data_IF_380102491899
#
_entry.id   IF_380102491899
#
_cell.length_a   1.000
_cell.length_b   1.000
_cell.length_c   1.000
_cell.angle_alpha   90.00
_cell.angle_beta   90.00
_cell.angle_gamma   90.00
#
_symmetry.space_group_name_H-M   'P 1'
#
loop_
_entity.id
_entity.type
_entity.pdbx_description
1 polymer ?
#
# COMPACT_ATOMS: atom_id res chain seq x y z
N UNK A 1 10.09 2.57 12.48
CA UNK A 1 8.80 1.74 12.94
C UNK A 1 8.12 2.65 12.56
N UNK A 2 6.93 1.97 12.14
CA UNK A 2 5.44 2.89 11.76
C UNK A 2 4.54 2.08 12.36
N UNK A 3 3.25 2.92 13.00
CA UNK A 3 2.20 1.91 13.57
C UNK A 3 0.95 3.01 13.39
N UNK A 4 -0.19 2.48 12.94
CA UNK A 4 -1.44 3.07 12.46
C UNK A 4 -2.64 1.90 13.20
N UNK A 5 -3.83 2.71 13.96
CA UNK A 5 -4.40 1.92 14.76
C UNK A 5 -5.80 2.70 13.77
N UNK A 6 -6.62 2.54 13.97
CA UNK A 6 -7.76 2.43 13.24
C UNK A 6 -9.43 2.17 14.04
N UNK A 7 -10.15 2.99 14.08
CA UNK A 7 -11.74 2.75 15.09
C UNK A 7 -12.46 3.32 13.92
N UNK A 8 -13.63 2.38 14.06
CA UNK A 8 -14.95 2.77 12.93
C UNK A 8 -15.73 1.88 13.87
N UNK A 9 -17.33 2.83 13.83
CA UNK A 9 -18.54 2.50 13.67
C UNK A 9 -19.21 3.04 12.77
N UNK A 10 -20.20 2.39 12.77
CA UNK A 10 -21.60 2.87 11.82
C UNK A 10 -21.66 1.68 10.64
N UNK A 11 -22.41 2.07 10.03
CA UNK A 11 -23.26 1.15 8.47
C UNK A 11 -22.67 2.54 7.42
N UNK A 12 -21.88 1.96 6.26
CA UNK A 12 -21.73 2.81 5.21
C UNK A 12 -22.95 3.19 4.74
N UNK A 13 -22.94 4.55 3.99
CA UNK A 13 -23.68 5.21 3.31
C UNK A 13 -24.46 4.44 2.25
N UNK A 14 -25.67 4.76 1.94
CA UNK A 14 -26.51 3.57 0.87
C UNK A 14 -26.21 2.21 1.05
N UNK A 15 -25.46 1.55 2.07
CA UNK A 15 -26.01 -0.29 1.87
C UNK A 15 -24.98 -0.81 1.26
N UNK A 16 -24.02 0.12 1.32
CA UNK A 16 -22.83 -0.42 0.26
C UNK A 16 -22.60 -0.80 -0.96
N UNK A 17 -23.90 0.28 -1.49
CA UNK A 17 -23.95 0.29 -3.41
C UNK A 17 -24.17 1.87 -3.29
N UNK A 18 -23.34 1.89 -4.72
CA UNK A 18 -23.10 2.98 -5.66
C UNK A 18 -22.03 3.49 -5.10
N UNK A 19 -21.76 4.81 -5.60
CA UNK A 19 -20.44 5.48 -5.08
C UNK A 19 -20.37 6.31 -3.98
N UNK A 20 -21.89 6.28 -2.98
CA UNK A 20 -21.59 6.82 -1.73
C UNK A 20 -21.23 5.54 -0.74
N UNK A 21 -21.36 4.36 -1.16
CA UNK A 21 -20.75 3.13 -0.52
C UNK A 21 -19.55 3.05 -0.65
N UNK A 22 -18.35 4.05 -1.66
CA UNK A 22 -17.28 3.74 -0.89
C UNK A 22 -16.57 5.33 -0.41
N UNK A 23 -17.26 5.87 0.12
CA UNK A 23 -16.35 7.02 0.95
C UNK A 23 -15.56 6.22 1.81
N UNK A 24 -15.64 5.17 2.10
CA UNK A 24 -14.94 4.27 3.50
C UNK A 24 -15.02 3.38 3.39
N UNK A 25 -13.79 2.87 2.16
CA UNK A 25 -13.82 1.44 1.79
C UNK A 25 -13.32 0.24 2.76
N UNK A 26 -13.01 0.90 4.10
CA UNK A 26 -12.75 0.24 4.60
C UNK A 26 -14.03 -0.03 5.79
N UNK A 27 -14.59 1.07 6.78
CA UNK A 27 -15.77 0.80 6.79
C UNK A 27 -17.20 0.25 6.31
N UNK A 28 -16.81 0.12 5.03
CA UNK A 28 -17.68 -1.01 4.59
C UNK A 28 -17.49 -2.01 4.26
N UNK A 29 -16.56 -2.83 4.95
CA UNK A 29 -16.43 -3.91 4.56
C UNK A 29 -16.29 -4.90 6.20
N UNK A 30 -15.56 -3.92 7.50
CA UNK A 30 -15.08 -4.27 8.59
C UNK A 30 -16.93 -3.49 9.87
N UNK A 31 -16.96 -2.35 9.65
CA UNK A 31 -17.99 -1.50 10.60
C UNK A 31 -19.09 -2.44 10.76
N UNK A 32 -19.87 -1.88 11.40
CA UNK A 32 -21.09 -2.22 12.36
C UNK A 32 -21.78 -1.21 13.28
N UNK A 33 -22.82 -1.94 13.99
CA UNK A 33 -23.36 -1.01 15.02
C UNK A 33 -22.54 -0.96 16.00
N UNK A 34 -20.98 -1.84 16.29
CA UNK A 34 -20.62 -1.61 17.48
C UNK A 34 -19.08 -1.04 17.25
N UNK A 35 -18.28 -0.19 17.72
CA UNK A 35 -17.26 0.28 17.72
C UNK A 35 -16.13 -0.92 17.81
N UNK A 36 -15.70 -1.19 16.58
CA UNK A 36 -14.29 -2.08 16.05
C UNK A 36 -13.18 -1.16 16.06
N UNK A 37 -12.03 -1.67 16.79
CA UNK A 37 -10.16 -0.80 16.79
C UNK A 37 -9.80 -2.13 15.92
N UNK A 38 -8.43 -1.88 15.06
CA UNK A 38 -7.52 -2.99 14.39
C UNK A 38 -6.47 -2.12 14.50
N UNK A 39 -5.46 -2.79 14.47
CA UNK A 39 -3.81 -2.36 13.72
C UNK A 39 -4.31 -2.30 12.28
N UNK A 40 -4.27 -0.95 11.67
CA UNK A 40 -4.02 -1.09 9.95
C UNK A 40 -2.51 -1.23 9.53
N UNK A 41 -1.42 -0.63 9.96
CA UNK A 41 0.11 -1.16 9.93
C UNK A 41 0.68 -1.02 10.95
N UNK A 42 2.19 -2.26 10.87
CA UNK A 42 2.85 -2.38 11.71
C UNK A 42 3.95 -2.63 11.20
N UNK A 43 4.65 -1.87 10.51
CA UNK A 43 5.98 -2.55 10.16
C UNK A 43 7.53 -1.91 10.39
N UNK A 44 8.63 -1.91 9.74
CA UNK A 44 9.87 -1.34 9.84
C UNK A 44 9.88 -1.38 8.54
N UNK A 45 10.62 0.15 8.50
CA UNK A 45 11.28 0.35 7.05
C UNK A 45 13.00 0.40 7.49
N UNK A 46 13.60 0.34 6.97
CA UNK A 46 14.73 0.56 6.45
C UNK A 46 15.61 0.55 5.17
N UNK A 47 16.37 1.90 5.61
CA UNK A 47 16.80 2.96 4.24
C UNK A 47 18.90 2.44 4.27
N UNK A 48 18.94 1.86 2.93
CA UNK A 48 20.38 2.28 3.16
C UNK A 48 21.06 3.21 1.96
N UNK A 49 21.57 3.87 2.20
CA UNK A 49 22.20 4.92 1.26
C UNK A 49 23.28 4.31 0.26
N UNK A 50 23.45 4.03 -0.99
CA UNK A 50 24.23 3.76 -2.19
C UNK A 50 25.26 4.22 -3.00
N UNK A 51 24.68 5.41 -2.60
CA UNK A 51 25.70 6.99 -3.12
C UNK A 51 25.57 8.30 -2.25
N UNK A 52 26.32 8.99 -2.93
CA UNK A 52 26.67 10.37 -2.08
C UNK A 52 25.65 11.49 -2.54
N UNK A 53 25.26 11.47 -3.51
CA UNK A 53 24.20 12.28 -4.23
C UNK A 53 22.55 12.17 -3.19
N UNK A 54 21.81 13.06 -3.11
CA UNK A 54 20.92 13.14 -2.08
C UNK A 54 19.83 13.98 -2.03
N UNK A 55 18.44 13.73 -1.87
CA UNK A 55 17.32 14.18 -2.59
C UNK A 55 16.55 14.33 -0.94
N UNK A 56 15.57 15.37 -1.39
CA UNK A 56 14.91 15.74 0.03
C UNK A 56 13.59 15.17 0.01
N UNK A 57 12.86 14.41 1.00
CA UNK A 57 11.93 13.83 0.75
C UNK A 57 10.66 14.23 1.47
N UNK A 58 9.77 15.09 1.30
CA UNK A 58 8.56 16.16 1.83
C UNK A 58 7.96 14.68 3.08
N UNK A 59 7.28 15.15 4.02
CA UNK A 59 6.57 14.47 4.86
C UNK A 59 5.63 13.98 4.04
N UNK A 60 5.28 12.73 4.41
CA UNK A 60 3.85 12.26 3.43
C UNK A 60 3.02 10.79 4.45
N UNK A 61 2.16 10.22 3.77
CA UNK A 61 1.65 9.47 4.56
C UNK A 61 2.39 8.51 5.16
N UNK A 62 2.98 7.60 6.22
CA UNK A 62 4.00 6.88 6.73
C UNK A 62 5.33 7.47 5.84
N UNK A 63 5.60 8.41 6.29
CA UNK A 63 6.71 8.69 5.78
C UNK A 63 7.21 10.44 6.67
N UNK A 64 8.63 9.85 6.35
CA UNK A 64 8.98 11.13 7.86
C UNK A 64 9.75 12.15 6.19
N UNK A 65 9.61 13.25 6.33
CA UNK A 65 10.35 14.44 5.80
C UNK A 65 12.07 14.10 6.35
N UNK A 66 12.75 14.03 5.37
CA UNK A 66 14.04 14.24 5.54
C UNK A 66 15.05 14.09 4.05
N UNK A 67 16.24 14.11 4.21
CA UNK A 67 17.27 13.62 3.27
C UNK A 67 17.71 12.28 3.49
N UNK A 68 17.55 11.75 2.08
CA UNK A 68 18.08 10.05 1.47
C UNK A 68 18.88 10.53 0.46
N UNK A 69 19.96 9.27 0.51
CA UNK A 69 20.13 9.22 -0.63
C UNK A 69 19.80 8.88 -1.94
N UNK A 70 20.03 9.60 -2.94
CA UNK A 70 19.21 9.29 -4.43
C UNK A 70 19.32 7.85 -4.62
N UNK A 71 20.86 7.09 -4.52
CA UNK A 71 20.69 5.71 -5.13
C UNK A 71 20.49 5.00 -3.58
N UNK A 72 19.74 4.51 -3.42
CA UNK A 72 19.20 3.39 -2.56
C UNK A 72 18.74 2.08 -2.00
N UNK A 73 19.01 1.68 -1.06
CA UNK A 73 18.16 0.22 -0.90
C UNK A 73 17.12 0.41 0.14
N UNK A 74 15.71 -0.15 0.08
CA UNK A 74 14.45 0.21 0.60
C UNK A 74 14.18 -1.16 1.22
N UNK A 75 14.21 -2.01 2.41
CA UNK A 75 13.49 -2.89 2.85
C UNK A 75 12.21 -2.47 3.92
N UNK A 76 11.35 -2.81 3.34
CA UNK A 76 9.72 -2.74 4.57
C UNK A 76 9.39 -4.13 4.49
N UNK A 77 9.22 -4.35 6.28
CA UNK A 77 9.06 -5.69 6.49
C UNK A 77 7.72 -5.58 7.83
N UNK A 78 6.50 -5.96 7.57
CA UNK A 78 5.56 -6.07 8.53
C UNK A 78 3.93 -6.30 8.10
N UNK A 79 3.25 -5.92 8.82
CA UNK A 79 1.83 -5.58 7.93
C UNK A 79 2.01 -4.11 7.69
N UNK A 80 1.08 -4.18 6.25
CA UNK A 80 1.10 -2.77 5.17
C UNK A 80 0.01 -3.17 4.30
N UNK A 81 -0.11 -2.06 3.56
CA UNK A 81 -0.22 -2.64 2.23
C UNK A 81 0.44 -2.40 1.06
N UNK A 82 0.09 -3.21 -0.17
CA UNK A 82 0.77 -3.43 -1.44
C UNK A 82 0.74 -2.12 -1.43
N UNK A 83 -0.05 -1.16 -1.47
CA UNK A 83 -0.55 0.18 -2.05
C UNK A 83 0.31 0.99 -1.36
N UNK A 84 0.71 0.83 -0.43
CA UNK A 84 1.79 1.68 0.23
C UNK A 84 2.91 1.84 -0.82
N UNK A 85 3.41 0.91 -1.52
CA UNK A 85 4.89 0.79 -2.09
C UNK A 85 4.40 0.97 -3.11
N UNK A 86 3.40 0.08 -3.79
CA UNK A 86 3.36 -0.28 -5.40
C UNK A 86 2.35 0.33 -5.91
N UNK A 87 2.44 0.86 -7.46
CA UNK A 87 1.53 0.97 -8.43
C UNK A 87 0.74 2.85 -8.00
N UNK A 88 2.55 3.42 -7.48
CA UNK A 88 2.29 4.63 -7.14
C UNK A 88 2.26 5.81 -7.91
N UNK A 89 1.02 5.61 -9.12
CA UNK A 89 0.27 6.68 -10.13
C UNK A 89 -0.39 8.18 -9.77
N UNK A 90 -0.51 9.08 -10.20
CA UNK A 90 -1.18 10.20 -10.08
C UNK A 90 -2.51 10.14 -10.49
N UNK A 91 -3.17 9.38 -11.46
CA UNK A 91 -3.97 8.83 -12.03
C UNK A 91 -5.22 8.30 -11.09
N UNK A 92 -5.11 7.07 -10.62
CA UNK A 92 -6.18 5.68 -10.33
C UNK A 92 -5.39 5.40 -8.74
N UNK A 93 -4.61 5.51 -8.09
CA UNK A 93 -4.43 4.87 -7.02
C UNK A 93 -5.53 5.07 -6.02
N UNK A 94 -5.96 6.54 -5.45
CA UNK A 94 -7.22 6.79 -5.00
C UNK A 94 -8.44 7.07 -5.91
N UNK A 95 -9.42 5.97 -5.27
CA UNK A 95 -10.75 6.02 -6.29
C UNK A 95 -11.37 7.00 -5.38
N UNK A 96 -11.00 7.77 -4.35
CA UNK A 96 -11.99 8.93 -3.66
C UNK A 96 -11.76 10.89 -4.48
N UNK A 97 -10.15 10.38 -4.68
CA UNK A 97 -9.40 11.81 -5.35
C UNK A 97 -9.05 11.82 -6.67
N UNK A 98 -8.89 10.38 -7.40
CA UNK A 98 -8.68 10.29 -8.36
C UNK A 98 -9.59 9.66 -9.11
N UNK A 99 -9.04 8.62 -10.28
CA UNK A 99 -10.05 8.04 -10.56
C UNK A 99 -11.06 6.91 -10.35
N UNK A 100 -12.24 7.42 -9.54
CA UNK A 100 -13.18 7.18 -9.43
C UNK A 100 -13.61 5.79 -9.85
N UNK A 101 -12.90 4.76 -9.63
CA UNK A 101 -13.35 2.97 -9.83
C UNK A 101 -12.55 2.76 -9.41
N UNK A 102 -12.67 1.63 -8.16
CA UNK A 102 -12.02 0.65 -7.62
C UNK A 102 -11.40 -0.75 -8.38
N UNK A 103 -11.88 -0.65 -9.85
CA UNK A 103 -11.03 -1.83 -10.18
C UNK A 103 -9.64 -1.06 -10.80
N UNK A 104 -9.70 0.28 -11.43
CA UNK A 104 -8.49 0.64 -11.48
C UNK A 104 -7.43 0.64 -10.43
N UNK A 105 -7.97 0.86 -8.89
CA UNK A 105 -6.81 0.77 -8.21
C UNK A 105 -5.86 -0.12 -7.96
N UNK A 106 -4.50 -0.12 -7.88
CA UNK A 106 -3.60 -1.44 -8.17
C UNK A 106 -3.39 -2.17 -9.47
N UNK A 107 -2.46 -1.47 -10.15
CA UNK A 107 -2.76 -2.11 -11.52
C UNK A 107 -3.85 -2.63 -12.54
N UNK A 108 -4.50 -1.49 -12.13
CA UNK A 108 -6.05 -1.81 -13.12
C UNK A 108 -6.85 -3.31 -12.80
N UNK A 109 -7.52 -3.31 -11.99
CA UNK A 109 -8.18 -4.68 -11.58
C UNK A 109 -6.85 -5.96 -10.94
N UNK A 110 -5.89 -5.11 -10.79
CA UNK A 110 -5.05 -6.75 -9.83
C UNK A 110 -5.90 -6.62 -8.50
N UNK A 111 -5.69 -8.04 -8.24
CA UNK A 111 -6.24 -8.42 -7.17
C UNK A 111 -4.85 -8.97 -6.07
N UNK A 112 -4.43 -7.90 -5.64
CA UNK A 112 -3.19 -7.78 -4.65
C UNK A 112 -3.42 -8.94 -3.36
N UNK A 113 -2.67 -9.25 -2.72
CA UNK A 113 -2.68 -10.43 -1.17
C UNK A 113 -2.59 -9.19 -0.33
N UNK A 114 -4.24 -9.76 0.39
CA UNK A 114 -4.66 -8.78 1.69
C UNK A 114 -5.50 -9.06 1.94
N UNK A 115 -5.95 -8.98 3.26
CA UNK A 115 -7.50 -8.76 4.11
C UNK A 115 -8.50 -8.22 3.34
N UNK A 116 -9.69 -8.67 4.00
CA UNK A 116 -11.08 -7.90 3.29
C UNK A 116 -10.24 -5.96 3.96
N UNK A 117 -9.60 -5.48 4.36
CA UNK A 117 -8.91 -4.12 4.88
C UNK A 117 -8.15 -3.32 3.82
N UNK A 118 -7.57 -4.90 3.08
CA UNK A 118 -5.97 -4.13 2.33
C UNK A 118 -5.08 -4.23 2.67
N UNK A 119 -4.79 -4.75 4.02
CA UNK A 119 -3.83 -5.05 4.61
C UNK A 119 -3.11 -6.25 4.92
N UNK A 120 -1.97 -6.73 4.59
CA UNK A 120 -1.08 -7.95 4.93
C UNK A 120 0.05 -8.23 5.20
N UNK A 121 0.71 -9.25 5.96
CA UNK A 121 1.85 -9.34 6.24
C UNK A 121 2.59 -9.98 5.38
N UNK A 122 3.90 -8.88 5.55
CA UNK A 122 4.50 -9.46 4.06
C UNK A 122 6.27 -8.70 3.82
N UNK A 123 6.92 -8.44 3.24
CA UNK A 123 8.35 -7.51 3.02
C UNK A 123 8.21 -7.02 1.39
N UNK A 124 8.33 -6.07 1.35
CA UNK A 124 9.07 -5.39 0.08
C UNK A 124 10.39 -4.78 -0.06
N UNK A 125 11.21 -4.54 -0.99
CA UNK A 125 12.47 -4.40 -1.65
C UNK A 125 12.35 -3.24 -2.18
N UNK A 126 12.74 -2.38 -2.02
CA UNK A 126 12.97 -1.29 -3.15
C UNK A 126 14.37 -1.12 -3.35
N UNK A 127 15.11 -0.75 -5.04
CA UNK A 127 16.15 -0.54 -5.49
C UNK A 127 15.96 0.37 -6.24
N UNK A 128 16.52 2.32 -5.58
CA UNK A 128 16.64 2.81 -6.79
C UNK A 128 18.24 3.40 -7.03
N UNK A 129 18.18 3.49 -8.62
CA UNK A 129 19.68 3.26 -9.14
C UNK A 129 19.65 4.20 -10.18
N UNK A 130 20.40 5.64 -10.31
CA UNK A 130 19.67 7.24 -11.31
C UNK A 130 18.17 7.01 -11.50
N UNK A 131 18.03 7.19 -12.43
CA UNK A 131 16.10 6.93 -13.18
C UNK A 131 15.53 5.99 -12.82
N UNK A 132 16.48 4.88 -12.43
CA UNK A 132 15.43 3.49 -12.60
C UNK A 132 15.30 3.13 -11.46
N UNK A 133 13.78 2.56 -10.91
CA UNK A 133 13.40 1.96 -9.80
C UNK A 133 13.37 0.70 -9.94
N UNK A 134 13.58 -0.28 -9.01
CA UNK A 134 12.94 -1.94 -9.20
C UNK A 134 12.29 -2.49 -7.92
N UNK A 135 10.72 -2.77 -7.68
CA UNK A 135 10.42 -3.11 -6.47
C UNK A 135 9.87 -4.16 -6.42
N UNK A 136 10.44 -5.30 -5.43
CA UNK A 136 9.70 -6.54 -4.83
C UNK A 136 9.04 -6.78 -3.97
N UNK A 137 7.85 -7.41 -3.78
CA UNK A 137 7.39 -7.57 -2.38
C UNK A 137 6.58 -8.70 -2.61
N UNK A 138 6.56 -9.36 -1.62
CA UNK A 138 6.10 -10.41 -1.05
C UNK A 138 5.18 -10.20 0.37
N UNK A 139 3.37 -10.54 -0.03
CA UNK A 139 2.20 -10.53 0.67
C UNK A 139 1.78 -11.94 0.96
N UNK A 140 1.21 -11.99 2.46
CA UNK A 140 0.27 -12.76 2.86
C UNK A 140 -1.32 -12.77 2.41
N UNK A 141 -1.84 -13.37 1.79
CA UNK A 141 -3.48 -13.56 2.41
C UNK A 141 -4.17 -14.04 3.35
N UNK A 142 -5.50 -13.26 2.88
CA UNK A 142 -6.17 -13.77 4.23
C UNK A 142 -6.40 -15.67 3.88
N UNK A 143 -7.10 -16.14 5.06
CA UNK A 143 -7.20 -17.53 4.98
C UNK A 143 -8.50 -18.31 4.02
N UNK A 144 -9.68 -17.29 3.57
CA UNK A 144 -10.81 -16.96 3.17
C UNK A 144 -11.05 -15.76 2.35
N UNK A 145 -11.07 -16.26 1.55
CA UNK A 145 -11.79 -14.78 0.58
C UNK A 145 -12.80 -13.40 1.03
N UNK A 146 -11.88 -12.09 0.73
CA UNK A 146 -12.64 -11.40 2.00
C UNK A 146 -12.50 -11.73 3.32
N UNK A 147 -11.54 -12.65 3.60
CA UNK A 147 -11.80 -12.20 4.91
C UNK A 147 -10.56 -11.55 5.72
N UNK A 148 -11.18 -11.36 7.04
CA UNK A 148 -9.76 -10.47 7.59
C UNK A 148 -8.38 -11.59 8.88
N UNK A 149 -8.61 -12.81 8.11
CA UNK A 149 -8.03 -14.16 9.26
C UNK A 149 -6.66 -14.23 8.33
N UNK A 150 -5.66 -13.84 8.58
CA UNK A 150 -4.33 -13.83 8.08
C UNK A 150 -4.15 -14.88 8.00
N UNK A 151 -3.33 -16.04 6.90
CA UNK A 151 -2.76 -17.01 6.56
C UNK A 151 -1.29 -16.59 6.89
N UNK A 152 -0.48 -17.00 7.85
CA UNK A 152 0.91 -16.66 7.93
C UNK A 152 1.93 -17.44 7.59
N UNK A 153 1.58 -18.31 6.62
CA UNK A 153 2.49 -18.96 5.46
C UNK A 153 2.85 -18.80 4.88
N UNK A 154 3.50 -17.56 4.44
CA UNK A 154 4.08 -16.72 3.73
C UNK A 154 5.22 -17.69 2.55
N UNK A 155 5.19 -18.27 2.85
CA UNK A 155 5.93 -19.62 1.55
C UNK A 155 4.98 -21.02 0.92
N UNK A 156 3.40 -20.76 1.30
CA UNK A 156 2.65 -21.36 0.49
C UNK A 156 1.61 -20.42 0.33
N UNK A 157 0.76 -19.59 0.99
CA UNK A 157 -0.57 -18.65 0.59
C UNK A 157 0.28 -17.22 0.84
N UNK A 158 0.61 -16.81 -0.73
CA UNK A 158 1.39 -15.28 -0.75
C UNK A 158 0.94 -14.75 -2.46
N UNK A 159 0.80 -13.65 -2.10
CA UNK A 159 1.15 -12.95 -3.52
C UNK A 159 2.62 -11.61 -3.68
N UNK A 160 2.95 -11.98 -4.83
CA UNK A 160 3.84 -11.34 -5.18
C UNK A 160 4.20 -10.61 -6.16
N UNK A 161 4.74 -8.97 -6.15
CA UNK A 161 4.62 -7.84 -7.15
C UNK A 161 5.68 -7.79 -7.36
N UNK A 162 6.00 -7.31 -8.45
CA UNK A 162 7.32 -6.74 -9.38
C UNK A 162 6.77 -5.63 -9.92
N UNK A 163 7.53 -4.60 -9.47
CA UNK A 163 7.34 -3.15 -10.48
C UNK A 163 8.89 -2.63 -10.83
N UNK A 164 8.89 -2.35 -12.30
CA UNK A 164 10.00 -1.41 -12.92
C UNK A 164 9.83 0.00 -13.39
N UNK A 165 10.12 1.12 -12.89
CA UNK A 165 9.80 1.76 -12.76
C UNK A 165 11.50 2.67 -13.79
N UNK A 166 10.71 3.76 -14.72
CA UNK A 166 12.00 4.43 -15.38
C UNK A 166 11.59 6.37 -15.50
N UNK A 167 12.14 7.08 -14.81
CA UNK A 167 11.87 8.54 -15.07
C UNK A 167 12.53 8.99 -16.06
N UNK A 168 12.25 9.75 -16.89
CA UNK A 168 12.75 9.97 -18.47
C UNK A 168 11.63 11.38 -18.86
N UNK A 169 13.08 11.69 -19.32
CA UNK A 169 11.99 13.76 -20.16
C UNK A 169 11.62 13.43 -21.39
N UNK A 170 10.48 13.04 -21.87
CA UNK A 170 10.58 13.35 -23.48
C UNK A 170 10.41 14.78 -23.79
N UNK A 171 10.84 14.83 -25.22
CA UNK A 171 10.79 16.49 -25.74
C UNK A 171 10.51 17.94 -24.70
N UNK A 172 11.86 17.55 -23.50
CA UNK A 172 11.99 18.71 -22.47
C UNK A 172 11.00 19.14 -21.42
N UNK A 173 10.27 18.03 -21.93
CA UNK A 173 8.34 17.93 -20.70
C UNK A 173 8.93 16.98 -20.22
#
# INVERSE_FOLDING_TARGET
IYLNVEAGQGDPMSGLTGLGGFTNGEATRVSGNTLKAYRQRLFLRQTWGLGEESEYLESDFNQMAGRVAKDRFVLTVGNFSALDIFDDNAYAKDPRTQFLNWSNMAYSAYDYAADARGFGWGFAAEWYQGDWVLRFGRMTGPKTPNGTDIDFRIAHHYGDQVEIEHAHTLAGH
#
